data_IF_396675177669
#
_entry.id   IF_396675177669
#
_cell.length_a   1.000
_cell.length_b   1.000
_cell.length_c   1.000
_cell.angle_alpha   90.00
_cell.angle_beta   90.00
_cell.angle_gamma   90.00
#
_symmetry.space_group_name_H-M   'P 1'
#
loop_
_entity.id
_entity.type
_entity.pdbx_description
1 polymer ?
#
# COMPACT_ATOMS: atom_id res chain seq x y z
N UNK A 1 16.12 -28.07 2.01
CA UNK A 1 16.00 -28.01 0.39
C UNK A 1 14.70 -27.85 0.01
N UNK A 2 13.91 -28.53 -0.70
CA UNK A 2 12.50 -28.47 -1.07
C UNK A 2 11.79 -27.69 0.23
N UNK A 3 11.93 -28.64 1.15
CA UNK A 3 11.19 -27.89 1.91
C UNK A 3 10.80 -26.58 2.29
N UNK A 4 11.96 -26.31 2.68
CA UNK A 4 12.76 -24.77 2.96
C UNK A 4 12.40 -23.57 2.12
N UNK A 5 12.68 -24.16 0.48
CA UNK A 5 11.87 -23.05 -0.85
C UNK A 5 10.78 -23.00 -0.72
N UNK A 6 9.57 -24.12 -0.81
CA UNK A 6 8.24 -24.18 -0.10
C UNK A 6 7.80 -23.27 0.73
N UNK A 7 8.25 -23.29 2.28
CA UNK A 7 8.22 -22.13 2.91
C UNK A 7 8.91 -20.76 2.33
N UNK A 8 9.55 -20.49 1.99
CA UNK A 8 10.17 -19.50 1.70
C UNK A 8 8.70 -18.88 0.87
N UNK A 9 8.71 -19.35 -0.14
CA UNK A 9 7.82 -19.39 -1.38
C UNK A 9 6.06 -18.89 -0.77
N UNK A 10 5.80 -19.54 -0.07
CA UNK A 10 4.77 -19.43 0.93
C UNK A 10 4.77 -18.08 1.58
N UNK A 11 5.75 -18.15 2.42
CA UNK A 11 5.83 -16.87 3.08
C UNK A 11 6.18 -15.42 1.85
N UNK A 12 6.58 -15.78 1.15
CA UNK A 12 6.41 -14.02 -0.08
C UNK A 12 4.95 -14.08 -0.52
N UNK A 13 4.13 -14.99 -0.76
CA UNK A 13 2.81 -15.44 -1.59
C UNK A 13 1.97 -14.75 -0.36
N UNK A 14 2.05 -14.49 0.85
CA UNK A 14 1.15 -14.53 2.03
C UNK A 14 1.30 -12.91 2.28
N UNK A 15 2.70 -12.59 1.95
CA UNK A 15 3.41 -10.86 2.25
C UNK A 15 2.76 -10.58 1.00
N UNK A 16 2.46 -10.73 -0.34
CA UNK A 16 2.03 -10.42 -1.52
C UNK A 16 0.82 -10.20 -1.33
N UNK A 17 -0.11 -11.32 -0.77
CA UNK A 17 -1.71 -11.10 -0.63
C UNK A 17 -2.02 -9.60 0.86
N UNK A 18 -1.25 -9.66 1.61
CA UNK A 18 -1.51 -8.71 2.30
C UNK A 18 -1.06 -7.47 1.77
N UNK A 19 0.32 -7.58 1.02
CA UNK A 19 0.17 -6.26 0.38
C UNK A 19 -1.04 -5.66 -0.80
N UNK A 20 -1.69 -6.60 -1.40
CA UNK A 20 -2.69 -6.42 -2.66
C UNK A 20 -3.89 -5.57 -1.50
N UNK A 21 -3.83 -6.53 -0.73
CA UNK A 21 -5.24 -5.81 0.21
C UNK A 21 -5.03 -4.43 0.49
N UNK A 22 -3.81 -4.14 1.90
CA UNK A 22 -3.58 -2.69 1.23
C UNK A 22 -3.59 -1.81 0.75
N UNK A 23 -2.88 -1.81 -0.79
CA UNK A 23 -3.18 -1.44 -1.54
C UNK A 23 -4.31 -0.99 -2.41
N UNK A 24 -5.03 -1.85 -2.10
CA UNK A 24 -6.62 -1.86 -3.00
C UNK A 24 -7.74 -1.01 -1.73
N UNK A 25 -7.20 -1.30 -0.77
CA UNK A 25 -8.04 -0.22 0.29
C UNK A 25 -7.28 1.29 0.60
N UNK A 26 -6.36 1.53 -0.01
CA UNK A 26 -6.03 2.83 0.14
C UNK A 26 -6.22 3.59 -0.94
N UNK A 27 -6.00 2.76 -2.42
CA UNK A 27 -6.77 3.55 -3.50
C UNK A 27 -7.75 3.49 -3.83
N UNK A 28 -8.85 2.71 -2.83
CA UNK A 28 -10.29 2.77 -2.78
C UNK A 28 -10.56 4.16 -1.56
N UNK A 29 -10.15 4.46 -0.37
CA UNK A 29 -10.46 4.82 0.32
C UNK A 29 -10.26 6.62 0.19
N UNK A 30 -8.99 6.53 -0.39
CA UNK A 30 -8.54 7.92 -1.06
C UNK A 30 -9.03 8.52 -2.74
N UNK A 31 -8.98 7.22 -3.19
CA UNK A 31 -9.49 7.85 -4.39
C UNK A 31 -10.78 7.64 -4.99
N UNK A 32 -11.53 7.15 -4.29
CA UNK A 32 -13.58 6.25 -4.55
C UNK A 32 -14.28 7.63 -3.06
N UNK A 33 -13.85 7.04 -2.02
CA UNK A 33 -14.43 7.45 -0.69
C UNK A 33 -14.40 8.74 -0.41
N UNK A 34 -13.08 9.23 -0.76
CA UNK A 34 -12.62 10.78 -0.46
C UNK A 34 -12.23 10.72 1.19
N UNK A 35 -11.86 9.46 1.52
CA UNK A 35 -10.92 9.27 2.91
C UNK A 35 -10.20 9.84 2.59
N UNK A 36 -9.49 11.26 2.86
CA UNK A 36 -8.20 11.70 3.23
C UNK A 36 -6.97 11.87 3.75
N UNK A 37 -5.88 10.95 3.90
CA UNK A 37 -4.67 11.03 4.88
C UNK A 37 -4.63 9.06 4.85
N UNK A 38 -5.50 8.43 4.08
CA UNK A 38 -5.33 6.99 4.43
C UNK A 38 -3.99 6.32 3.92
N UNK A 39 -3.18 5.51 4.21
CA UNK A 39 -1.75 5.21 4.22
C UNK A 39 -1.57 3.78 4.32
N UNK A 40 -0.86 2.77 3.31
CA UNK A 40 -0.95 1.27 3.36
C UNK A 40 0.15 1.03 4.50
N UNK A 41 0.02 0.02 5.07
CA UNK A 41 1.25 0.14 5.73
C UNK A 41 0.85 -2.06 6.73
N UNK A 42 1.95 -2.50 5.07
CA UNK A 42 2.06 -3.85 4.80
C UNK A 42 3.74 -4.33 5.25
N UNK A 43 3.39 -5.13 6.86
CA UNK A 43 4.29 -5.91 7.72
C UNK A 43 5.20 -6.42 6.55
N UNK A 44 6.51 -6.11 7.34
CA UNK A 44 7.40 -7.54 6.76
C UNK A 44 8.02 -7.01 4.94
N UNK A 45 7.58 -6.35 4.44
CA UNK A 45 7.54 -6.18 3.15
C UNK A 45 9.45 -5.64 2.85
N UNK A 46 9.86 -6.13 1.85
CA UNK A 46 11.26 -5.44 1.50
C UNK A 46 11.29 -5.18 0.10
N UNK A 47 12.77 -4.42 -0.61
CA UNK A 47 12.58 -4.31 -2.02
C UNK A 47 11.78 -3.68 -2.58
N UNK A 48 11.40 -4.55 -4.06
CA UNK A 48 10.43 -3.79 -4.88
C UNK A 48 9.13 -3.66 -4.12
N UNK A 49 8.68 -4.69 -3.29
CA UNK A 49 6.87 -4.29 -2.51
C UNK A 49 7.22 -3.24 -1.31
N UNK A 50 8.59 -2.52 -1.03
CA UNK A 50 8.17 -1.66 0.16
C UNK A 50 8.56 -0.41 -0.79
N UNK A 51 8.94 0.03 -1.96
CA UNK A 51 8.88 0.66 -2.99
C UNK A 51 7.79 1.00 -3.61
N UNK A 52 6.61 -0.08 -3.87
CA UNK A 52 5.57 0.03 -4.47
C UNK A 52 4.51 0.59 -2.98
N UNK A 53 4.81 -0.19 -1.70
CA UNK A 53 3.64 0.63 -0.82
C UNK A 53 4.27 2.13 -0.46
N UNK A 54 5.92 2.83 -0.32
CA UNK A 54 5.95 3.92 -0.56
C UNK A 54 5.47 4.96 -1.19
N UNK A 55 5.72 4.26 -3.16
CA UNK A 55 4.58 4.92 -3.78
C UNK A 55 3.24 5.09 -3.60
N UNK A 56 2.74 4.44 -3.34
CA UNK A 56 1.23 4.43 -3.33
C UNK A 56 0.66 5.35 -2.10
N UNK A 57 1.69 5.70 -1.00
CA UNK A 57 1.62 6.31 0.24
C UNK A 57 1.77 7.77 -0.24
N UNK A 58 3.00 8.20 -1.01
CA UNK A 58 3.19 9.49 -2.02
C UNK A 58 2.06 9.57 -2.45
N UNK A 59 1.07 8.98 -3.44
CA UNK A 59 0.08 9.08 -4.42
C UNK A 59 -0.74 9.52 -3.52
N UNK A 60 -1.52 9.09 -2.39
CA UNK A 60 -2.15 9.34 -1.11
C UNK A 60 -2.10 10.34 -0.68
N UNK A 61 -1.28 10.76 -0.32
CA UNK A 61 -0.41 11.87 0.55
C UNK A 61 -0.62 13.38 -0.78
N UNK A 62 -0.45 13.04 -1.41
CA UNK A 62 -0.36 14.01 -2.77
C UNK A 62 -1.55 14.38 -3.07
N UNK A 63 -2.72 13.35 -3.31
CA UNK A 63 -3.90 13.83 -3.18
C UNK A 63 -4.76 14.52 -2.51
N UNK A 64 -4.65 13.92 -1.32
CA UNK A 64 -4.98 14.19 0.09
C UNK A 64 -4.90 16.12 0.28
N UNK A 65 -3.09 16.49 0.01
CA UNK A 65 -2.73 18.04 0.06
C UNK A 65 -3.51 18.93 -0.93
N UNK A 66 -3.78 17.90 -2.27
CA UNK A 66 -4.68 18.71 -3.58
C UNK A 66 -6.19 19.04 -2.77
N UNK A 67 -6.46 18.41 -2.59
CA UNK A 67 -7.72 18.27 -2.08
C UNK A 67 -8.31 19.60 -1.21
N UNK A 68 -7.74 19.52 0.08
CA UNK A 68 -7.41 20.44 1.29
C UNK A 68 -6.95 21.72 0.48
N UNK A 69 -5.88 21.89 -0.45
CA UNK A 69 -5.73 23.26 -1.25
C UNK A 69 -6.51 23.65 -1.33
N UNK A 70 -7.52 22.66 -1.97
CA UNK A 70 -8.91 23.53 -2.84
C UNK A 70 -9.69 23.71 -2.13
N UNK A 71 -9.89 23.34 -0.43
CA UNK A 71 -11.05 23.77 0.23
C UNK A 71 -10.27 24.49 1.15
N UNK A 72 -9.26 25.39 1.20
CA UNK A 72 -8.52 26.47 1.76
C UNK A 72 -8.61 27.69 1.00
N UNK A 73 -9.41 27.73 -0.22
CA UNK A 73 -9.07 28.70 -1.44
C UNK A 73 -10.56 29.32 -1.36
#
# INVERSE_FOLDING_TARGET
>A
EILELKNTINTMVDQLSSFADEVTRVAREVGTEGRLGGQADVKGVSGTWKDLTESVNVMGDNLTAQVRSIAEV
#
